data_IF_720135329658
#
_entry.id   IF_720135329658
#
_cell.length_a   1.000
_cell.length_b   1.000
_cell.length_c   1.000
_cell.angle_alpha   90.00
_cell.angle_beta   90.00
_cell.angle_gamma   90.00
#
_symmetry.space_group_name_H-M   'P 1'
#
loop_
_entity.id
_entity.type
_entity.pdbx_description
1 polymer ?
#
# COMPACT_ATOMS: atom_id res chain seq x y z
N UNK A 1 14.47 -6.19 -15.90
CA UNK A 1 14.04 -4.98 -15.45
C UNK A 1 14.69 -5.35 -14.17
N UNK A 2 15.55 -4.46 -13.44
CA UNK A 2 16.43 -4.39 -12.44
C UNK A 2 15.42 -3.41 -11.07
N UNK A 3 14.93 -4.16 -10.57
CA UNK A 3 14.00 -3.16 -9.48
C UNK A 3 15.21 -2.18 -8.57
N UNK A 4 14.31 -1.03 -8.66
CA UNK A 4 14.65 0.40 -8.15
C UNK A 4 15.09 -0.07 -6.83
N UNK A 5 16.13 0.38 -6.50
CA UNK A 5 16.08 0.53 -4.62
C UNK A 5 15.43 0.77 -4.22
N UNK A 6 14.82 2.25 -3.77
CA UNK A 6 13.60 2.17 -3.35
C UNK A 6 12.22 1.71 -3.45
N UNK A 7 12.27 1.09 -4.73
CA UNK A 7 11.25 -0.36 -4.92
C UNK A 7 11.63 -1.02 -3.72
N UNK A 8 12.02 -1.88 -3.73
CA UNK A 8 12.84 -2.52 -2.90
C UNK A 8 12.52 -2.19 -1.16
N UNK A 9 12.93 -1.05 -1.14
CA UNK A 9 12.65 -0.77 0.60
C UNK A 9 10.92 -0.50 0.83
N UNK A 10 10.40 -0.06 -0.47
CA UNK A 10 8.95 -0.61 0.03
C UNK A 10 8.69 -1.35 0.27
N UNK A 11 9.04 -2.16 -0.73
CA UNK A 11 8.55 -3.77 -0.21
C UNK A 11 8.43 -4.88 1.29
N UNK A 12 10.10 -4.05 1.40
CA UNK A 12 10.56 -4.06 2.89
C UNK A 12 9.39 -3.91 4.47
N UNK A 13 8.94 -3.10 3.84
CA UNK A 13 8.14 -2.48 4.83
C UNK A 13 6.86 -3.71 5.75
N UNK A 14 7.20 -3.57 6.94
CA UNK A 14 5.95 -4.35 7.68
C UNK A 14 4.45 -4.76 7.14
N UNK A 15 4.23 -3.33 7.12
CA UNK A 15 2.63 -3.02 6.64
C UNK A 15 1.91 -3.56 5.15
N UNK A 16 3.23 -4.00 4.58
CA UNK A 16 2.80 -4.72 3.21
C UNK A 16 2.40 -6.34 3.21
N UNK A 17 2.30 -6.34 4.40
CA UNK A 17 1.62 -7.86 4.58
C UNK A 17 -0.12 -7.82 5.00
N UNK A 18 -0.43 -6.65 5.55
CA UNK A 18 -1.66 -6.20 5.90
C UNK A 18 -2.21 -6.08 4.32
N UNK A 19 -1.76 -5.33 3.01
CA UNK A 19 -1.70 -4.81 2.07
C UNK A 19 -3.04 -5.67 0.95
N UNK A 20 -3.30 -7.13 0.82
CA UNK A 20 -3.95 -7.79 0.34
C UNK A 20 -5.45 -7.67 0.92
N UNK A 21 -4.86 -8.09 2.34
CA UNK A 21 -6.26 -8.03 2.98
C UNK A 21 -7.15 -6.89 3.27
N UNK A 22 -6.40 -5.78 3.40
CA UNK A 22 -6.92 -4.19 3.54
C UNK A 22 -7.63 -3.72 1.66
N UNK A 23 -6.90 -4.44 0.67
CA UNK A 23 -7.61 -4.16 -0.56
C UNK A 23 -9.31 -5.09 -0.63
N UNK A 24 -9.26 -6.13 -0.50
CA UNK A 24 -10.56 -7.20 -0.09
C UNK A 24 -11.27 -6.27 0.38
N UNK A 25 -10.74 -6.03 1.78
CA UNK A 25 -11.81 -5.35 2.25
C UNK A 25 -12.64 -3.69 1.81
N UNK A 26 -11.32 -2.89 1.05
CA UNK A 26 -12.30 -2.13 0.67
C UNK A 26 -12.34 -2.30 -0.93
N UNK A 27 -12.15 -3.57 -1.47
CA UNK A 27 -13.55 -3.72 -2.41
C UNK A 27 -14.66 -4.54 -2.21
N UNK A 28 -14.85 -5.33 -1.19
CA UNK A 28 -15.92 -5.44 -0.67
C UNK A 28 -16.95 -4.51 -0.01
N UNK A 29 -16.00 -3.57 1.28
CA UNK A 29 -17.19 -2.90 1.89
C UNK A 29 -17.08 -1.41 1.81
N UNK A 30 -16.20 -0.70 0.59
CA UNK A 30 -15.53 0.37 0.36
C UNK A 30 -15.17 1.30 1.55
N UNK A 31 -14.68 0.90 2.89
CA UNK A 31 -14.05 1.45 3.88
C UNK A 31 -13.26 0.10 4.75
N UNK A 32 -12.69 0.34 5.42
CA UNK A 32 -11.33 -0.42 6.15
C UNK A 32 -10.95 0.27 6.92
N UNK A 33 -10.70 -0.04 8.13
CA UNK A 33 -10.07 0.27 9.25
C UNK A 33 -8.33 -0.64 9.07
N UNK A 34 -7.21 -0.47 9.25
CA UNK A 34 -6.01 -0.87 9.24
C UNK A 34 -5.25 -0.29 10.58
N UNK A 35 -5.12 -1.77 11.28
CA UNK A 35 -4.47 -1.18 12.74
C UNK A 35 -2.65 -1.85 12.42
N UNK A 36 -1.69 -0.63 12.67
CA UNK A 36 -0.54 -1.59 12.44
C UNK A 36 0.45 -0.76 13.72
N UNK A 37 1.29 -1.15 14.48
CA UNK A 37 2.48 -0.86 15.16
C UNK A 37 2.52 0.68 14.27
N UNK A 38 3.14 1.49 15.38
CA UNK A 38 4.32 2.32 14.71
C UNK A 38 5.51 2.23 14.30
N UNK A 39 5.71 2.91 13.19
CA UNK A 39 6.91 2.66 12.27
C UNK A 39 6.69 1.33 11.26
N UNK A 40 5.57 0.91 11.12
CA UNK A 40 5.57 -0.34 10.22
C UNK A 40 5.58 0.41 8.84
N UNK A 41 5.06 1.61 8.48
CA UNK A 41 5.29 2.18 7.10
C UNK A 41 3.63 2.48 6.82
N UNK A 42 2.55 2.36 7.68
CA UNK A 42 1.19 2.17 7.04
C UNK A 42 1.08 3.89 6.29
N UNK A 43 1.46 4.99 6.96
CA UNK A 43 1.67 5.90 6.09
C UNK A 43 2.36 6.56 5.10
N UNK A 44 3.38 5.32 4.93
CA UNK A 44 4.31 5.87 3.62
C UNK A 44 4.06 4.68 2.65
N UNK A 45 3.33 3.49 2.69
CA UNK A 45 3.32 2.37 1.34
C UNK A 45 1.63 2.33 1.39
N UNK A 46 1.07 2.24 2.38
CA UNK A 46 -0.72 2.32 1.83
C UNK A 46 -1.21 3.58 0.97
N UNK A 47 -1.02 4.70 0.71
CA UNK A 47 -1.28 6.01 0.58
C UNK A 47 -0.66 5.41 -1.42
N UNK A 48 0.01 4.78 -1.10
CA UNK A 48 0.84 4.80 -2.75
C UNK A 48 0.51 3.27 -3.16
N UNK A 49 -0.31 2.39 -2.65
CA UNK A 49 -0.65 1.18 -3.23
C UNK A 49 -2.59 1.88 -3.73
N UNK A 50 -2.89 2.57 -2.54
CA UNK A 50 -3.97 2.95 -2.88
C UNK A 50 -4.56 3.82 -4.26
N UNK A 51 -3.31 4.94 -4.11
CA UNK A 51 -3.33 5.73 -5.38
C UNK A 51 -2.70 4.76 -6.85
N UNK A 52 -2.49 3.66 -6.44
CA UNK A 52 -1.75 2.90 -7.48
C UNK A 52 -0.52 3.26 -8.58
N UNK A 53 0.34 3.94 -7.58
CA UNK A 53 1.74 3.72 -7.69
C UNK A 53 2.85 2.77 -7.57
N UNK A 54 2.39 1.67 -6.35
CA UNK A 54 3.02 0.53 -6.41
C UNK A 54 2.40 -0.71 -6.36
N UNK A 55 2.49 -1.76 -6.84
CA UNK A 55 2.11 -2.69 -6.12
C UNK A 55 2.74 -4.41 -6.46
N UNK A 56 2.01 -5.26 -6.32
CA UNK A 56 2.81 -6.44 -6.41
C UNK A 56 2.81 -6.65 -8.15
N UNK A 57 2.22 -6.27 -8.94
CA UNK A 57 2.06 -6.23 -10.27
C UNK A 57 2.36 -5.20 -10.95
N UNK A 58 3.20 -4.20 -9.88
CA UNK A 58 3.93 -2.69 -11.06
C UNK A 58 2.70 -1.20 -10.95
N UNK A 59 1.95 -1.72 -9.71
CA UNK A 59 1.19 -0.64 -9.44
C UNK A 59 -0.67 -0.73 -10.22
N UNK A 60 -1.48 -0.06 -10.21
CA UNK A 60 -3.02 -0.39 -10.57
C UNK A 60 -3.12 1.20 -11.58
N UNK A 61 -4.50 1.46 -11.72
CA UNK A 61 -5.17 2.59 -12.16
C UNK A 61 -5.01 3.71 -11.47
N UNK A 62 -4.17 4.69 -11.81
CA UNK A 62 -3.98 6.08 -10.95
C UNK A 62 -4.92 6.86 -9.91
N UNK A 63 -4.91 6.67 -9.05
CA UNK A 63 -5.99 7.49 -8.14
C UNK A 63 -5.57 8.73 -7.34
N UNK A 64 -6.28 10.01 -6.55
CA UNK A 64 -5.90 10.80 -5.90
C UNK A 64 -6.34 10.52 -5.18
N UNK A 65 -5.66 9.96 -3.73
CA UNK A 65 -5.46 9.76 -2.42
C UNK A 65 -5.14 11.16 -1.48
N UNK A 66 -6.40 11.15 -0.76
CA UNK A 66 -6.00 12.19 0.46
C UNK A 66 -5.41 11.57 1.93
N UNK A 67 -4.36 11.95 2.31
CA UNK A 67 -3.95 11.71 3.83
C UNK A 67 -4.07 12.73 4.29
N UNK A 68 -4.86 12.26 5.61
CA UNK A 68 -4.81 13.60 6.83
C UNK A 68 -4.19 12.87 8.39
#
# INVERSE_FOLDING_TARGET
MSRQPRQAELDALPVREAVPALLRALDAHGTAVLCAPPGTGKTTLVPLVLAGLVGPAGGGPRRKVVVA
#
